data_IF_726713750388
#
_entry.id   IF_726713750388
#
_cell.length_a   1.000
_cell.length_b   1.000
_cell.length_c   1.000
_cell.angle_alpha   90.00
_cell.angle_beta   90.00
_cell.angle_gamma   90.00
#
_symmetry.space_group_name_H-M   'P 1'
#
loop_
_entity.id
_entity.type
_entity.pdbx_description
1 polymer ?
#
# COMPACT_ATOMS: atom_id res chain seq x y z
N UNK A 1 -2.07 -1.22 2.35
CA UNK A 1 -1.48 -1.43 1.51
C UNK A 1 -0.44 -1.64 1.96
N UNK A 2 0.64 -2.89 1.08
CA UNK A 2 2.18 -2.97 1.19
C UNK A 2 3.01 -2.75 0.81
N UNK A 3 2.84 -2.32 -0.28
CA UNK A 3 3.94 -1.05 -0.91
C UNK A 3 3.24 -0.55 -2.08
N UNK A 4 3.81 0.50 -3.13
CA UNK A 4 3.56 0.80 -4.49
C UNK A 4 4.38 1.57 -5.16
N UNK A 5 4.59 1.27 -6.05
CA UNK A 5 5.98 1.62 -7.16
C UNK A 5 5.88 1.64 -8.21
N UNK A 6 6.03 3.15 -8.24
CA UNK A 6 5.84 4.24 -9.39
C UNK A 6 6.92 3.75 -11.24
N UNK A 7 6.44 3.64 -12.11
CA UNK A 7 7.54 2.75 -12.88
C UNK A 7 7.26 3.58 -14.31
N UNK A 8 8.49 4.14 -14.88
CA UNK A 8 7.88 5.04 -16.18
C UNK A 8 7.97 3.87 -17.36
N UNK A 9 6.36 3.90 -18.06
CA UNK A 9 6.92 3.52 -19.19
C UNK A 9 8.12 3.75 -20.11
N UNK A 10 8.74 2.94 -20.68
CA UNK A 10 9.69 2.92 -21.85
C UNK A 10 9.20 4.01 -23.46
N UNK A 11 9.84 5.59 -23.40
CA UNK A 11 9.68 6.12 -23.87
C UNK A 11 9.08 7.43 -23.84
N UNK A 12 8.17 7.44 -23.28
CA UNK A 12 6.59 8.25 -23.12
C UNK A 12 6.07 9.01 -21.94
N UNK A 13 6.79 8.48 -20.42
CA UNK A 13 6.26 8.34 -19.10
C UNK A 13 7.02 9.21 -18.91
N UNK A 14 5.84 10.37 -18.21
CA UNK A 14 6.89 11.50 -17.40
C UNK A 14 6.72 10.81 -15.57
N UNK A 15 8.07 10.87 -15.00
CA UNK A 15 8.14 10.40 -13.37
C UNK A 15 7.61 11.49 -13.17
N UNK A 16 7.16 10.61 -11.69
CA UNK A 16 6.32 11.88 -10.95
C UNK A 16 6.82 12.63 -10.49
N UNK A 17 6.32 14.00 -10.20
CA UNK A 17 7.43 15.59 -9.75
C UNK A 17 7.50 15.24 -8.16
N UNK A 18 8.79 15.64 -8.06
CA UNK A 18 9.27 15.49 -6.97
C UNK A 18 8.65 16.64 -5.83
N UNK A 19 7.66 17.19 -6.12
CA UNK A 19 6.84 18.41 -5.88
C UNK A 19 5.86 18.72 -6.64
N UNK A 20 4.74 18.67 -6.30
CA UNK A 20 3.65 19.33 -6.34
C UNK A 20 3.44 20.70 -6.65
N UNK A 21 3.26 21.19 -7.43
CA UNK A 21 2.80 22.70 -7.16
C UNK A 21 1.43 22.98 -7.72
N UNK A 22 0.70 24.15 -7.24
CA UNK A 22 -0.66 24.21 -7.54
C UNK A 22 -0.96 24.86 -8.75
N UNK A 23 -1.61 24.68 -9.50
CA UNK A 23 -2.09 24.89 -10.97
C UNK A 23 -2.55 26.48 -10.87
N UNK A 24 -2.38 27.22 -11.70
CA UNK A 24 -2.86 28.90 -11.38
C UNK A 24 -3.92 28.74 -12.47
N UNK A 25 -5.12 29.23 -11.84
CA UNK A 25 -6.42 29.50 -11.99
C UNK A 25 -6.86 29.31 -13.29
N UNK A 26 -6.18 29.67 -14.25
CA UNK A 26 -6.27 29.38 -16.17
C UNK A 26 -4.70 28.50 -16.26
N UNK A 27 -4.25 27.96 -15.64
CA UNK A 27 -3.20 27.08 -15.68
C UNK A 27 -3.50 25.83 -16.66
N UNK A 28 -2.74 25.17 -17.82
CA UNK A 28 -3.32 24.02 -18.57
C UNK A 28 -2.94 22.72 -17.88
N UNK A 29 -3.95 21.48 -17.74
CA UNK A 29 -4.09 20.75 -17.20
C UNK A 29 -2.46 20.01 -17.25
N UNK A 30 -2.66 19.60 -16.18
CA UNK A 30 -0.79 18.77 -16.33
C UNK A 30 -1.60 17.12 -15.98
N UNK A 31 -1.18 15.96 -17.38
CA UNK A 31 -1.09 14.73 -17.45
C UNK A 31 -0.07 14.24 -17.34
N UNK A 32 0.48 13.23 -16.44
CA UNK A 32 0.81 12.58 -16.17
C UNK A 32 0.65 10.98 -16.09
N UNK A 33 1.21 10.15 -16.77
CA UNK A 33 1.26 8.74 -17.40
C UNK A 33 2.26 7.94 -16.51
N UNK A 34 1.89 6.52 -16.26
CA UNK A 34 2.91 5.98 -16.32
C UNK A 34 2.53 3.94 -15.44
N UNK A 35 3.49 3.61 -15.32
CA UNK A 35 2.96 2.12 -14.70
C UNK A 35 2.93 2.31 -13.28
N UNK A 36 3.09 1.67 -12.33
CA UNK A 36 2.48 1.01 -11.07
C UNK A 36 2.31 -0.35 -10.63
N UNK A 37 3.63 -0.91 -9.66
CA UNK A 37 3.42 -1.96 -9.18
C UNK A 37 2.77 -1.84 -8.07
N UNK A 38 1.31 -2.72 -7.27
CA UNK A 38 0.68 -2.33 -6.11
C UNK A 38 0.71 -3.62 -5.45
N UNK A 39 1.25 -4.08 -4.14
CA UNK A 39 0.88 -4.97 -3.46
C UNK A 39 0.15 -4.86 -2.39
N UNK A 40 -0.72 -5.19 -2.23
CA UNK A 40 -1.95 -5.02 -1.20
C UNK A 40 -2.18 -6.08 0.46
N UNK A 41 -2.82 -5.06 1.47
CA UNK A 41 -2.66 -5.93 2.43
C UNK A 41 -3.85 -6.86 2.65
N UNK A 42 -3.67 -8.18 3.17
CA UNK A 42 -4.49 -9.28 3.46
C UNK A 42 -6.00 -8.56 3.38
N UNK A 43 -6.69 -8.73 3.02
CA UNK A 43 -8.68 -8.28 2.96
C UNK A 43 -8.62 -9.48 4.64
N UNK A 44 -9.85 -8.34 5.18
CA UNK A 44 -10.28 -8.95 5.93
C UNK A 44 -11.45 -9.78 5.96
N UNK A 45 -11.63 -10.54 5.10
CA UNK A 45 -12.72 -11.91 4.71
C UNK A 45 -11.87 -13.19 4.58
N UNK A 46 -10.89 -13.11 3.35
CA UNK A 46 -9.68 -14.56 3.24
C UNK A 46 -8.72 -14.36 3.37
N UNK A 47 -8.62 -13.33 4.11
CA UNK A 47 -6.70 -12.57 4.30
C UNK A 47 -5.90 -13.09 3.15
N UNK A 48 -6.38 -13.04 1.82
CA UNK A 48 -5.57 -12.92 0.57
C UNK A 48 -5.25 -11.41 0.14
N UNK A 49 -3.57 -11.63 -0.24
CA UNK A 49 -3.14 -10.33 -0.27
C UNK A 49 -2.44 -10.56 -2.17
N UNK A 50 -2.81 -9.70 -2.84
CA UNK A 50 -2.20 -9.25 -4.37
C UNK A 50 -1.06 -8.84 -4.55
N UNK A 51 -0.50 -9.14 -5.69
CA UNK A 51 0.33 -7.66 -6.56
C UNK A 51 0.33 -7.65 -7.85
N UNK A 52 0.18 -6.42 -8.62
CA UNK A 52 -0.27 -6.28 -10.11
C UNK A 52 0.00 -5.08 -10.66
N UNK A 53 0.16 -4.70 -11.63
CA UNK A 53 0.30 -3.68 -12.37
C UNK A 53 -1.06 -2.83 -13.13
N UNK A 54 -0.54 -1.69 -12.72
CA UNK A 54 -1.40 -0.57 -13.50
C UNK A 54 -0.79 0.45 -14.22
N UNK A 55 -1.57 0.48 -14.88
CA UNK A 55 -1.47 1.88 -15.65
C UNK A 55 -2.24 2.73 -15.29
N UNK A 56 -1.33 4.29 -14.86
CA UNK A 56 -2.26 5.00 -14.04
C UNK A 56 -2.08 6.64 -14.42
N UNK A 57 -2.80 7.05 -14.57
CA UNK A 57 -3.34 8.72 -15.18
C UNK A 57 -3.37 9.40 -14.01
N UNK A 58 -2.33 10.46 -13.69
CA UNK A 58 -2.86 11.58 -12.74
C UNK A 58 -3.49 12.80 -13.62
N UNK A 59 -4.23 13.89 -13.12
CA UNK A 59 -4.65 15.05 -14.10
C UNK A 59 -4.37 16.10 -12.89
N UNK A 60 -3.93 16.73 -12.80
CA UNK A 60 -4.25 18.13 -12.49
C UNK A 60 -4.66 19.25 -13.47
N UNK A 61 -6.05 19.59 -12.74
CA UNK A 61 -6.69 20.83 -13.78
C UNK A 61 -6.80 21.45 -12.46
N UNK A 62 -7.39 22.66 -13.21
CA UNK A 62 -8.27 23.79 -12.58
C UNK A 62 -10.01 23.46 -13.28
N UNK A 63 -11.16 23.72 -12.39
CA UNK A 63 -12.08 23.73 -12.58
C UNK A 63 -13.44 24.51 -11.74
N UNK A 64 -14.19 25.29 -12.51
CA UNK A 64 -15.31 26.37 -11.19
C UNK A 64 -14.31 27.03 -10.21
N UNK A 65 -13.20 27.45 -10.09
CA UNK A 65 -12.63 28.19 -9.08
C UNK A 65 -11.88 27.26 -8.47
N UNK A 66 -11.51 25.72 -8.67
CA UNK A 66 -11.38 24.62 -7.66
C UNK A 66 -9.84 23.86 -8.27
N UNK A 67 -9.29 23.77 -7.29
CA UNK A 67 -7.88 22.59 -7.70
C UNK A 67 -8.70 21.21 -8.05
N UNK A 68 -8.25 20.27 -8.89
CA UNK A 68 -9.31 19.19 -9.40
C UNK A 68 -7.84 18.29 -9.70
N UNK A 69 -7.61 17.17 -8.76
CA UNK A 69 -6.61 15.63 -8.64
C UNK A 69 -7.70 14.88 -9.04
N UNK A 70 -7.43 14.06 -10.63
CA UNK A 70 -7.83 13.01 -11.03
C UNK A 70 -7.09 11.62 -11.47
N UNK A 71 -7.06 11.08 -10.50
CA UNK A 71 -6.53 9.64 -10.41
C UNK A 71 -7.79 8.79 -11.08
N UNK A 72 -6.89 8.46 -12.21
CA UNK A 72 -7.53 6.77 -13.08
C UNK A 72 -6.24 5.78 -13.48
N UNK A 73 -6.76 4.88 -12.65
CA UNK A 73 -6.09 3.18 -12.64
C UNK A 73 -6.69 1.95 -13.23
N UNK A 74 -5.91 1.72 -14.36
CA UNK A 74 -6.16 0.35 -14.55
C UNK A 74 -5.60 -0.58 -15.36
N UNK A 75 -5.72 -1.92 -14.37
CA UNK A 75 -5.17 -3.09 -14.06
C UNK A 75 -4.91 -3.54 -15.62
N UNK A 76 -3.13 -4.15 -15.83
CA UNK A 76 -2.59 -4.37 -17.12
C UNK A 76 -2.84 -5.64 -18.00
N UNK A 77 -2.53 -6.87 -16.34
CA UNK A 77 -2.69 -8.12 -16.85
C UNK A 77 -3.62 -8.64 -15.58
N UNK A 78 -4.16 -10.38 -15.57
CA UNK A 78 -3.82 -10.45 -14.74
C UNK A 78 -3.07 -10.00 -13.36
N UNK A 79 -3.54 -10.24 -12.13
CA UNK A 79 -3.00 -10.79 -10.81
C UNK A 79 -1.78 -11.61 -10.94
N UNK A 80 -0.50 -11.46 -9.96
CA UNK A 80 -0.02 -12.42 -9.39
C UNK A 80 -1.08 -13.11 -8.47
N UNK A 81 -0.89 -14.80 -8.52
CA UNK A 81 -1.84 -15.26 -7.99
C UNK A 81 -1.62 -14.91 -6.53
N UNK A 82 -3.01 -14.95 -5.88
CA UNK A 82 -3.41 -14.77 -4.35
C UNK A 82 -2.60 -15.59 -3.59
N UNK A 83 -1.98 -14.85 -2.27
CA UNK A 83 -1.28 -15.46 -1.35
C UNK A 83 -1.82 -15.20 0.02
N UNK A 84 -1.73 -16.33 1.00
CA UNK A 84 -1.66 -15.94 2.65
C UNK A 84 -1.58 -14.99 2.90
N UNK A 85 -2.14 -13.85 3.99
CA UNK A 85 -2.11 -13.19 4.83
C UNK A 85 -1.96 -13.35 5.78
N UNK A 86 -2.31 -12.42 7.06
CA UNK A 86 -2.85 -12.86 8.24
C UNK A 86 -3.00 -11.13 8.93
N UNK A 87 -3.52 -10.36 9.04
CA UNK A 87 -4.13 -9.35 10.15
C UNK A 87 -3.48 -9.78 11.68
N UNK A 88 -2.49 -8.98 12.02
CA UNK A 88 -1.71 -9.15 13.66
C UNK A 88 -2.26 -8.19 14.85
N UNK A 89 -3.46 -8.61 15.51
CA UNK A 89 -4.17 -8.15 16.38
C UNK A 89 -5.34 -7.17 15.32
N UNK A 90 -4.91 -5.55 15.52
CA UNK A 90 -6.53 -4.36 15.10
C UNK A 90 -5.87 -4.54 14.25
N UNK A 91 -7.00 -4.45 12.94
CA UNK A 91 -6.53 -3.60 11.30
C UNK A 91 -6.05 -2.30 11.36
N UNK A 92 -6.71 -1.62 12.28
CA UNK A 92 -6.32 -0.51 12.23
C UNK A 92 -4.68 0.00 12.84
N UNK A 93 -4.07 -0.92 12.74
CA UNK A 93 -2.30 -0.87 13.63
C UNK A 93 -1.93 -1.30 12.63
N UNK A 94 -1.69 -1.78 11.36
CA UNK A 94 -1.51 -2.23 10.32
C UNK A 94 -0.37 -3.04 10.35
N UNK A 95 -0.44 -3.86 11.43
CA UNK A 95 0.63 -5.16 11.58
C UNK A 95 0.01 -6.44 10.44
N UNK A 96 0.93 -6.96 10.11
CA UNK A 96 0.62 -8.26 8.78
C UNK A 96 1.26 -8.59 8.96
N UNK A 97 0.96 -9.82 8.93
CA UNK A 97 1.92 -11.06 8.48
C UNK A 97 1.79 -11.95 7.04
N UNK A 98 2.91 -11.93 6.16
CA UNK A 98 3.20 -12.12 4.68
C UNK A 98 3.55 -13.86 4.45
N UNK A 99 2.30 -14.37 4.51
CA UNK A 99 3.17 -16.02 4.47
C UNK A 99 4.27 -16.26 3.14
N UNK A 100 3.97 -15.97 2.20
CA UNK A 100 4.50 -16.18 0.64
C UNK A 100 3.56 -17.26 -0.10
N UNK A 101 2.83 -17.99 1.10
CA UNK A 101 2.21 -19.31 0.51
C UNK A 101 1.10 -18.78 -0.36
N UNK A 102 1.03 -19.55 -1.76
CA UNK A 102 -0.20 -19.46 -2.54
C UNK A 102 -1.76 -19.46 -1.79
N UNK A 103 -2.51 -19.27 -1.56
CA UNK A 103 -4.10 -19.43 -0.92
C UNK A 103 -4.66 -18.29 -0.20
N UNK A 104 -5.89 -19.22 0.58
CA UNK A 104 -6.76 -18.02 0.91
C UNK A 104 -6.25 -18.51 2.62
N UNK A 105 -6.12 -17.38 3.72
CA UNK A 105 -5.77 -17.91 4.90
C UNK A 105 -7.84 -18.17 5.66
N UNK A 106 -8.69 -18.40 4.88
CA UNK A 106 -10.02 -18.94 5.06
C UNK A 106 -9.63 -20.56 5.15
N UNK A 107 -10.46 -21.21 6.50
CA UNK A 107 -10.33 -22.08 6.61
C UNK A 107 -11.28 -22.89 5.28
N UNK A 108 -10.88 -23.88 5.33
CA UNK A 108 -11.02 -24.70 3.96
C UNK A 108 -11.05 -24.17 2.70
N UNK A 109 -10.41 -23.38 2.34
CA UNK A 109 -10.33 -22.47 1.41
C UNK A 109 -8.87 -22.37 0.89
N UNK A 110 -7.94 -22.90 1.49
CA UNK A 110 -6.17 -22.56 1.64
C UNK A 110 -5.66 -23.24 0.57
N UNK A 111 -6.36 -23.68 -0.42
CA UNK A 111 -5.87 -24.33 -1.57
C UNK A 111 -6.31 -23.52 -3.03
N UNK A 112 -6.95 -22.55 -2.49
CA UNK A 112 -7.43 -21.84 -3.71
C UNK A 112 -6.58 -21.12 -4.08
N UNK A 113 -6.79 -20.65 -5.48
CA UNK A 113 -5.70 -20.27 -6.49
C UNK A 113 -6.49 -19.13 -6.85
N UNK A 114 -7.07 -17.95 -6.42
CA UNK A 114 -7.31 -16.67 -6.56
C UNK A 114 -6.58 -15.66 -7.69
N UNK A 115 -7.06 -14.83 -8.11
CA UNK A 115 -6.26 -14.03 -8.94
C UNK A 115 -7.40 -12.55 -8.89
N UNK A 116 -7.03 -11.37 -9.41
CA UNK A 116 -7.95 -9.90 -9.43
C UNK A 116 -7.87 -9.95 -10.99
N UNK A 117 -8.82 -10.52 -11.83
CA UNK A 117 -8.83 -10.49 -13.19
C UNK A 117 -8.88 -9.41 -13.60
N UNK A 118 -9.91 -8.53 -13.44
CA UNK A 118 -9.85 -6.96 -13.56
C UNK A 118 -9.67 -6.01 -12.75
N UNK A 119 -9.30 -4.73 -12.87
CA UNK A 119 -9.41 -4.08 -11.62
C UNK A 119 -9.30 -2.35 -12.42
N UNK A 120 -10.46 -1.13 -12.13
CA UNK A 120 -10.34 -0.16 -12.71
C UNK A 120 -11.27 1.01 -11.54
N UNK A 121 -10.51 2.43 -11.50
CA UNK A 121 -10.69 3.15 -10.46
C UNK A 121 -10.45 4.76 -10.78
N UNK A 122 -11.11 5.30 -10.75
CA UNK A 122 -11.30 6.44 -11.12
C UNK A 122 -11.51 7.15 -9.63
N UNK A 123 -10.74 8.18 -9.03
CA UNK A 123 -10.75 8.59 -8.09
C UNK A 123 -11.24 10.49 -8.64
N UNK A 124 -11.83 11.28 -7.70
CA UNK A 124 -11.40 12.98 -8.30
C UNK A 124 -11.71 13.31 -6.55
N UNK A 125 -10.61 14.07 -6.77
CA UNK A 125 -9.99 15.19 -5.38
C UNK A 125 -10.48 16.42 -5.64
N UNK A 126 -10.71 17.59 -5.12
CA UNK A 126 -11.44 18.80 -5.07
C UNK A 126 -11.34 19.48 -4.11
N UNK A 127 -10.67 20.59 -4.10
CA UNK A 127 -10.41 21.34 -2.66
C UNK A 127 -11.91 22.45 -2.89
N UNK A 128 -12.10 21.95 -1.40
CA UNK A 128 -13.14 22.90 -0.52
C UNK A 128 -12.80 24.05 -0.64
N UNK A 129 -13.89 25.38 -0.92
CA UNK A 129 -13.60 26.67 -0.37
C UNK A 129 -14.18 27.32 1.20
N UNK A 130 -13.98 25.84 2.10
CA UNK A 130 -14.04 25.79 3.35
C UNK A 130 -12.95 26.43 4.30
N UNK A 131 -12.83 27.45 5.23
CA UNK A 131 -12.37 27.55 6.17
C UNK A 131 -12.17 26.69 7.67
N UNK A 132 -11.05 25.98 7.85
CA UNK A 132 -9.79 25.97 7.50
C UNK A 132 -10.08 24.86 5.40
N UNK A 133 -9.50 24.96 4.99
CA UNK A 133 -9.96 24.19 3.95
C UNK A 133 -9.50 22.83 3.48
N UNK A 134 -10.38 21.79 3.37
CA UNK A 134 -10.66 20.27 2.99
C UNK A 134 -10.78 19.57 1.73
N UNK A 135 -10.49 18.41 1.49
CA UNK A 135 -10.41 18.05 0.59
C UNK A 135 -11.33 16.90 0.56
N UNK A 136 -12.39 17.15 -0.92
CA UNK A 136 -13.50 16.03 -0.88
C UNK A 136 -13.06 15.25 -1.72
N UNK A 137 -13.30 13.99 -2.06
CA UNK A 137 -13.41 12.87 -2.45
C UNK A 137 -14.32 12.26 -2.56
N UNK A 138 -14.38 11.67 -4.15
CA UNK A 138 -15.35 10.97 -5.34
C UNK A 138 -14.30 9.78 -5.91
N UNK A 139 -14.75 8.55 -5.34
CA UNK A 139 -14.33 7.51 -5.38
C UNK A 139 -15.05 6.39 -6.35
N UNK A 140 -14.70 5.75 -7.37
CA UNK A 140 -15.66 4.84 -8.27
C UNK A 140 -14.49 3.64 -8.30
N UNK A 141 -15.06 2.61 -8.36
CA UNK A 141 -13.98 1.22 -8.22
C UNK A 141 -15.03 -0.32 -8.82
N UNK A 142 -14.20 -0.97 -9.65
CA UNK A 142 -14.78 -1.42 -10.42
C UNK A 142 -13.57 -2.83 -10.26
N UNK A 143 -13.60 -3.81 -9.56
CA UNK A 143 -12.87 -5.17 -9.61
C UNK A 143 -13.80 -6.38 -9.68
N UNK A 144 -13.07 -7.48 -10.36
CA UNK A 144 -13.63 -8.80 -10.81
C UNK A 144 -12.38 -9.34 -10.37
N UNK A 145 -12.80 -10.43 -9.36
CA UNK A 145 -11.52 -11.09 -8.31
C UNK A 145 -12.10 -12.37 -8.36
N UNK A 146 -11.32 -13.63 -7.90
CA UNK A 146 -12.04 -14.69 -7.63
C UNK A 146 -11.14 -16.06 -8.17
N UNK A 147 -11.93 -17.35 -8.36
CA UNK A 147 -10.55 -18.55 -8.74
C UNK A 147 -11.73 -19.39 -9.89
N UNK A 148 -10.98 -19.71 -11.01
CA UNK A 148 -11.31 -20.45 -11.99
C UNK A 148 -11.92 -19.50 -13.55
N UNK A 149 -11.67 -18.07 -12.90
CA UNK A 149 -12.53 -17.26 -14.06
C UNK A 149 -13.77 -16.80 -13.08
N UNK A 150 -14.26 -17.65 -12.25
CA UNK A 150 -15.80 -16.83 -11.43
C UNK A 150 -14.92 -15.80 -10.60
N UNK A 151 -15.89 -14.53 -11.11
CA UNK A 151 -16.24 -13.87 -9.74
C UNK A 151 -17.01 -13.83 -8.70
N UNK A 152 -16.16 -13.85 -7.54
CA UNK A 152 -16.93 -13.42 -6.20
C UNK A 152 -17.00 -12.22 -5.47
N UNK A 153 -16.37 -11.28 -6.42
CA UNK A 153 -16.67 -10.06 -5.31
C UNK A 153 -17.72 -9.36 -5.71
N UNK A 154 -18.98 -8.70 -5.05
CA UNK A 154 -19.80 -8.14 -4.85
C UNK A 154 -19.57 -6.67 -4.33
N UNK A 155 -20.46 -6.08 -5.00
CA UNK A 155 -20.81 -4.36 -4.56
C UNK A 155 -20.06 -4.22 -2.94
N UNK A 156 -20.79 -4.49 -2.02
CA UNK A 156 -20.77 -4.88 -0.56
C UNK A 156 -19.26 -5.07 -0.20
N UNK A 157 -18.37 -5.69 -0.96
CA UNK A 157 -16.87 -5.93 -0.74
C UNK A 157 -15.59 -4.53 -1.22
N UNK A 158 -16.73 -3.92 -2.12
CA UNK A 158 -15.78 -2.80 -2.66
C UNK A 158 -15.75 -1.92 -1.85
N UNK A 159 -17.47 -1.55 -1.32
CA UNK A 159 -17.68 -0.28 -0.57
C UNK A 159 -17.01 -0.72 0.75
N UNK A 160 -17.23 -1.31 1.46
CA UNK A 160 -16.27 -1.97 2.43
C UNK A 160 -14.79 -1.71 2.55
N UNK A 161 -13.69 -2.33 1.41
CA UNK A 161 -13.00 -1.63 1.11
C UNK A 161 -12.67 -0.18 0.90
N UNK A 162 -13.28 0.24 0.45
CA UNK A 162 -13.48 1.98 -0.46
C UNK A 162 -13.47 2.65 1.11
N UNK A 163 -14.40 2.15 2.50
CA UNK A 163 -14.43 3.05 3.62
C UNK A 163 -13.13 2.70 4.31
N UNK A 164 -12.77 2.00 4.45
CA UNK A 164 -11.28 1.08 5.21
C UNK A 164 -10.29 2.28 4.49
N UNK A 165 -10.42 1.97 3.18
CA UNK A 165 -9.24 3.06 2.52
C UNK A 165 -9.27 4.32 2.97
N UNK A 166 -10.31 4.97 2.74
CA UNK A 166 -10.60 6.06 3.17
C UNK A 166 -10.58 6.62 4.21
N UNK A 167 -11.15 6.16 5.68
CA UNK A 167 -10.92 5.95 6.99
C UNK A 167 -9.46 6.40 7.42
N UNK A 168 -8.61 5.43 6.63
CA UNK A 168 -7.13 5.19 7.01
C UNK A 168 -6.39 6.29 6.39
N UNK A 169 -6.48 6.89 4.92
CA UNK A 169 -5.79 7.94 4.88
C UNK A 169 -6.39 8.95 5.56
N UNK A 170 -8.01 9.28 5.47
CA UNK A 170 -7.81 10.58 6.74
C UNK A 170 -6.99 10.99 7.50
N UNK A 171 -7.32 9.94 8.86
CA UNK A 171 -6.51 9.98 10.04
C UNK A 171 -4.73 9.92 9.41
N UNK A 172 -4.56 9.32 8.55
CA UNK A 172 -2.89 9.76 8.04
C UNK A 172 -2.74 11.83 7.53
N UNK A 173 -3.54 12.28 7.05
CA UNK A 173 -3.42 12.83 6.24
C UNK A 173 -3.93 14.14 7.39
N UNK A 174 -4.72 13.76 8.08
CA UNK A 174 -5.71 14.68 9.24
C UNK A 174 -4.94 14.25 10.62
N UNK A 175 -3.65 14.18 10.51
CA UNK A 175 -2.91 13.67 11.47
C UNK A 175 -1.90 14.87 12.09
N UNK A 176 -2.00 15.40 13.48
CA UNK A 176 -1.26 16.35 13.89
C UNK A 176 -0.02 15.95 13.99
N UNK A 177 0.14 14.68 14.15
CA UNK A 177 1.80 14.05 14.31
C UNK A 177 2.41 14.04 12.90
N UNK A 178 1.33 13.45 11.73
CA UNK A 178 2.04 13.59 10.27
C UNK A 178 3.24 14.21 10.43
N UNK A 179 4.39 13.79 9.92
CA UNK A 179 6.05 14.55 9.64
C UNK A 179 5.71 15.31 8.63
N UNK A 180 6.28 16.54 8.27
CA UNK A 180 6.30 16.99 7.19
C UNK A 180 6.88 16.53 5.86
N UNK A 181 6.88 16.86 4.48
CA UNK A 181 6.98 15.91 3.46
C UNK A 181 8.67 15.60 3.51
N UNK A 182 9.05 16.95 3.67
CA UNK A 182 10.77 17.05 3.83
C UNK A 182 11.43 15.84 4.75
N UNK A 183 10.88 15.68 5.89
CA UNK A 183 11.41 14.36 6.93
C UNK A 183 10.96 13.39 6.14
N UNK A 184 9.64 12.84 5.81
CA UNK A 184 9.47 11.54 5.25
C UNK A 184 10.53 11.14 3.81
N UNK A 185 10.46 12.32 3.22
CA UNK A 185 12.32 12.14 1.93
C UNK A 185 13.01 11.86 2.57
N UNK A 186 13.84 12.98 3.93
CA UNK A 186 14.47 12.52 4.06
C UNK A 186 14.66 10.98 4.79
N UNK A 187 13.98 10.69 5.61
CA UNK A 187 13.77 9.41 6.39
C UNK A 187 14.15 8.07 5.22
N UNK A 188 13.78 8.32 4.04
CA UNK A 188 13.53 7.29 2.73
C UNK A 188 14.92 7.77 2.09
N UNK A 189 15.85 8.69 2.03
CA UNK A 189 16.92 8.42 1.43
C UNK A 189 17.73 8.34 2.33
N UNK A 190 17.85 8.13 3.78
CA UNK A 190 18.27 8.08 4.56
C UNK A 190 18.29 6.18 4.10
N UNK A 191 17.23 5.66 4.44
CA UNK A 191 16.82 4.11 4.34
C UNK A 191 17.56 3.64 3.09
N UNK A 192 17.44 4.45 1.91
CA UNK A 192 17.90 4.68 0.67
C UNK A 192 19.60 4.21 0.18
N UNK A 193 20.28 4.79 1.51
CA UNK A 193 21.70 5.21 1.34
C UNK A 193 22.59 3.75 2.15
N UNK A 194 21.78 3.12 2.85
CA UNK A 194 22.05 2.38 4.06
C UNK A 194 23.14 1.62 3.44
N UNK A 195 23.73 0.75 4.14
CA UNK A 195 24.54 -0.50 3.50
C UNK A 195 23.74 -1.51 3.52
N UNK A 196 23.39 -2.38 1.75
CA UNK A 196 22.79 -3.70 1.87
C UNK A 196 22.59 -4.52 3.00
N UNK A 197 23.86 -4.70 3.33
CA UNK A 197 23.35 -5.77 4.97
C UNK A 197 23.27 -5.15 6.31
N UNK A 198 23.18 -3.70 6.55
CA UNK A 198 22.06 -3.22 7.68
C UNK A 198 20.77 -3.27 7.18
N UNK A 199 20.00 -2.69 6.05
CA UNK A 199 18.64 -2.53 5.33
C UNK A 199 18.23 -3.96 5.55
N UNK A 200 19.30 -5.10 5.32
CA UNK A 200 18.45 -6.23 5.44
C UNK A 200 18.17 -7.22 6.66
N UNK A 201 19.57 -6.79 7.72
CA UNK A 201 19.08 -7.12 8.94
C UNK A 201 18.12 -6.25 9.44
N UNK A 202 17.82 -5.00 9.53
CA UNK A 202 16.95 -4.21 9.81
C UNK A 202 15.71 -4.75 9.58
N UNK A 203 15.36 -5.47 8.31
CA UNK A 203 13.57 -6.22 7.63
C UNK A 203 13.84 -6.92 8.12
N UNK A 204 14.96 -8.17 8.53
CA UNK A 204 14.84 -9.48 9.13
C UNK A 204 14.63 -9.24 10.62
N UNK A 205 14.92 -8.31 11.19
CA UNK A 205 14.48 -8.14 12.11
C UNK A 205 12.25 -7.97 12.17
N UNK A 206 12.22 -7.33 11.31
CA UNK A 206 11.08 -6.72 11.23
C UNK A 206 10.67 -7.80 11.05
N UNK A 207 10.92 -8.67 10.33
CA UNK A 207 10.16 -10.11 9.69
C UNK A 207 10.16 -10.72 10.78
N UNK A 208 10.94 -11.45 11.68
CA UNK A 208 10.96 -12.21 12.77
C UNK A 208 10.26 -11.57 13.86
N UNK A 209 10.04 -10.06 14.06
CA UNK A 209 8.64 -9.65 14.75
C UNK A 209 7.09 -9.96 14.61
N UNK A 210 7.30 -9.56 12.96
CA UNK A 210 5.75 -10.75 12.88
C UNK A 210 5.49 -11.85 13.22
N UNK A 211 6.84 -12.49 12.76
CA UNK A 211 6.38 -13.97 12.88
C UNK A 211 6.10 -14.60 14.29
N UNK A 212 7.06 -13.90 15.27
CA UNK A 212 6.64 -14.20 16.33
C UNK A 212 5.05 -13.48 16.84
N UNK A 213 4.88 -12.43 16.61
CA UNK A 213 3.73 -12.15 16.57
C UNK A 213 2.79 -13.04 15.87
N UNK A 214 2.72 -13.29 14.77
CA UNK A 214 1.34 -14.47 13.83
C UNK A 214 1.41 -15.37 15.27
N UNK A 215 2.73 -16.37 15.58
CA UNK A 215 2.48 -17.48 16.34
C UNK A 215 2.16 -17.44 17.68
N UNK A 216 2.25 -16.24 17.97
CA UNK A 216 2.03 -15.88 19.49
C UNK A 216 0.10 -15.74 19.53
N UNK A 217 -0.31 -14.76 18.79
CA UNK A 217 -1.41 -14.66 18.39
C UNK A 217 -2.61 -16.20 17.68
N UNK A 218 -1.64 -17.07 17.78
CA UNK A 218 -2.44 -18.07 17.10
C UNK A 218 -2.73 -18.43 15.49
N UNK A 219 -2.72 -17.05 14.73
CA UNK A 219 -2.52 -17.03 13.36
C UNK A 219 -1.90 -18.11 12.35
N UNK A 220 -0.85 -18.39 12.36
CA UNK A 220 -0.12 -19.70 12.34
C UNK A 220 0.40 -20.39 13.51
N UNK A 221 0.71 -21.50 12.97
CA UNK A 221 1.18 -22.98 14.12
C UNK A 221 2.86 -22.12 14.19
N UNK A 222 3.56 -22.54 15.35
CA UNK A 222 4.34 -22.58 15.52
C UNK A 222 5.23 -23.25 13.91
N UNK A 223 6.22 -22.52 13.04
CA UNK A 223 6.92 -23.31 12.10
C UNK A 223 7.07 -24.18 12.58
N UNK A 224 7.07 -25.84 11.81
CA UNK A 224 7.45 -27.14 11.83
C UNK A 224 8.80 -26.42 11.11
N UNK A 225 9.51 -27.43 11.22
CA UNK A 225 10.83 -27.38 10.34
C UNK A 225 11.07 -27.55 9.12
N UNK A 226 10.36 -26.76 8.23
CA UNK A 226 10.52 -26.38 6.73
C UNK A 226 10.84 -25.56 6.99
N UNK A 227 12.23 -25.52 6.15
CA UNK A 227 13.53 -24.83 6.15
C UNK A 227 12.74 -23.68 5.89
N UNK A 228 13.30 -22.30 6.90
CA UNK A 228 12.68 -21.11 6.19
C UNK A 228 12.75 -20.78 4.43
N UNK A 229 11.41 -20.73 4.07
CA UNK A 229 11.63 -21.00 2.47
C UNK A 229 12.70 -19.67 2.46
N UNK A 230 13.72 -19.70 2.16
CA UNK A 230 14.85 -18.21 2.01
C UNK A 230 14.17 -17.39 1.33
N UNK A 231 13.76 -16.46 2.69
CA UNK A 231 12.93 -15.44 2.19
C UNK A 231 13.39 -14.58 0.88
N UNK A 232 12.59 -15.18 0.27
CA UNK A 232 13.22 -14.10 -1.23
C UNK A 232 13.16 -12.86 -1.06
N UNK A 233 14.85 -12.42 -1.17
CA UNK A 233 15.16 -10.97 -0.55
C UNK A 233 13.91 -9.84 -1.36
N UNK A 234 13.17 -9.75 -1.00
CA UNK A 234 12.50 -8.67 -1.40
C UNK A 234 12.93 -7.70 -2.29
N UNK A 235 12.82 -7.21 -3.63
CA UNK A 235 13.40 -5.74 -3.95
C UNK A 235 13.94 -4.56 -3.14
N UNK A 236 15.40 -4.13 -2.88
CA UNK A 236 15.72 -3.09 -1.71
C UNK A 236 14.45 -2.05 -1.98
N UNK A 237 13.98 -1.89 -2.81
CA UNK A 237 13.03 -0.68 -2.95
C UNK A 237 11.46 -1.09 -1.89
N UNK A 238 11.26 -2.61 -2.00
CA UNK A 238 10.21 -3.09 -1.20
C UNK A 238 10.40 -3.17 0.16
N UNK A 239 11.86 -3.39 0.68
CA UNK A 239 12.35 -3.20 1.68
C UNK A 239 12.07 -1.80 2.68
N UNK A 240 12.29 -0.97 2.06
CA UNK A 240 12.70 -0.14 1.86
C UNK A 240 10.59 0.35 2.70
N UNK A 241 10.12 0.52 1.57
CA UNK A 241 8.56 0.54 1.41
C UNK A 241 8.13 0.10 2.82
N UNK A 242 8.47 -1.20 3.12
CA UNK A 242 8.11 -1.59 4.58
C UNK A 242 9.03 -1.16 5.81
N UNK A 243 10.03 -0.50 6.00
CA UNK A 243 10.57 -0.10 7.02
C UNK A 243 10.04 1.68 6.82
N UNK A 244 9.93 2.42 6.00
CA UNK A 244 8.62 3.50 5.95
C UNK A 244 7.59 3.25 6.38
N UNK A 245 7.03 2.01 6.68
CA UNK A 245 5.51 1.62 6.95
C UNK A 245 5.78 1.69 8.29
N UNK A 246 6.87 1.39 9.19
CA UNK A 246 6.87 1.36 10.75
C UNK A 246 7.62 3.00 10.93
N UNK A 247 8.15 3.43 9.89
CA UNK A 247 8.35 4.75 10.46
C UNK A 247 7.08 5.91 10.81
N UNK A 248 6.55 5.65 9.80
CA UNK A 248 4.92 5.93 9.04
C UNK A 248 4.27 5.62 10.86
N UNK A 249 4.20 4.95 11.13
CA UNK A 249 3.38 4.15 12.31
C UNK A 249 4.39 4.65 13.64
N UNK A 250 5.31 4.86 13.81
CA UNK A 250 6.07 5.52 14.94
C UNK A 250 5.41 6.76 15.08
N UNK A 251 5.46 7.37 13.94
CA UNK A 251 5.41 8.88 13.83
C UNK A 251 3.94 9.03 14.22
N UNK A 252 2.92 8.23 13.68
CA UNK A 252 1.60 8.67 13.76
C UNK A 252 0.93 7.64 15.13
N UNK A 253 2.36 7.96 16.09
CA UNK A 253 1.64 7.12 17.81
C UNK A 253 1.13 5.44 17.24
N UNK A 254 1.25 5.39 16.50
CA UNK A 254 0.89 3.59 16.07
C UNK A 254 1.77 2.44 16.50
N UNK A 255 1.28 1.19 17.11
CA UNK A 255 2.30 0.12 17.82
C UNK A 255 2.81 0.14 16.27
N UNK A 256 4.15 -0.04 16.53
CA UNK A 256 5.41 -0.70 15.86
C UNK A 256 5.67 -1.94 15.83
N UNK A 257 6.43 -3.12 15.39
CA UNK A 257 6.73 -4.25 15.86
C UNK A 257 8.40 -4.15 16.42
N UNK A 258 8.98 -2.79 15.71
CA UNK A 258 10.11 -2.93 15.68
C UNK A 258 10.39 -1.41 16.36
N UNK A 259 11.59 -1.65 17.44
CA UNK A 259 11.31 -0.27 18.33
C UNK A 259 12.08 0.89 17.12
N UNK A 260 11.94 1.80 17.73
CA UNK A 260 12.35 3.46 17.16
C UNK A 260 14.18 3.37 16.98
N UNK A 261 14.87 2.74 17.65
CA UNK A 261 16.58 2.82 17.13
C UNK A 261 16.38 2.09 15.88
N UNK A 262 16.14 1.16 16.08
CA UNK A 262 15.83 0.30 14.46
C UNK A 262 15.31 0.33 13.31
N UNK A 263 14.33 1.66 13.32
CA UNK A 263 13.99 2.24 11.92
C UNK A 263 14.30 3.14 11.99
N UNK A 264 14.55 3.77 13.00
CA UNK A 264 15.43 5.74 12.76
C UNK A 264 16.96 5.70 13.40
N UNK A 265 17.43 4.77 14.17
CA UNK A 265 18.88 4.92 14.00
C UNK A 265 19.10 5.99 14.42
N UNK A 266 18.35 6.55 15.56
CA UNK A 266 18.44 7.38 16.61
C UNK A 266 18.41 6.26 18.28
N UNK A 267 19.86 6.87 18.64
CA UNK A 267 19.67 6.22 20.20
C UNK A 267 18.51 7.04 21.30
#
# INVERSE_FOLDING_TARGET
MRYSQWSSLQGKSRKLPGRWKPLAHNGKPVIIRGTQRDGITPDQTTGVYYEYDLKRTLILLHFNEQQVLVSISKQMNISDVGKKGFILGNDDDWNYYYSGETGSAQAGLGWVKSYIYDYFSVAVYTESSSSPATVRAGIFQWIRAGWSGINFVQAEHIIKGMKRHSKNLKSILESPNLPPPEQIAATYQWLSSLPPNELVAKYTALQQARLVLAVTSGKIKSPETKKPNALAHPPKEQIIDALMLEYLKIALGKPSLINKQIVLGMN
#
